data_IF_807556927474
#
_entry.id   IF_807556927474
#
_cell.length_a   1.000
_cell.length_b   1.000
_cell.length_c   1.000
_cell.angle_alpha   90.00
_cell.angle_beta   90.00
_cell.angle_gamma   90.00
#
_symmetry.space_group_name_H-M   'P 1'
#
loop_
_entity.id
_entity.type
_entity.pdbx_description
1 polymer ?
#
# COMPACT_ATOMS: atom_id res chain seq x y z
N UNK A 1 -33.29 9.86 3.29
CA UNK A 1 -32.76 10.25 4.39
C UNK A 1 -32.45 11.63 5.18
N UNK A 2 -32.43 11.41 6.55
CA UNK A 2 -31.52 12.94 7.16
C UNK A 2 -30.50 12.84 7.03
N UNK A 3 -29.50 13.77 6.58
CA UNK A 3 -28.04 13.96 6.60
C UNK A 3 -27.43 13.40 7.69
N UNK A 4 -28.26 13.19 8.88
CA UNK A 4 -26.89 12.61 9.91
C UNK A 4 -27.05 10.97 10.35
N UNK A 5 -27.89 10.75 8.93
CA UNK A 5 -27.96 9.01 8.98
C UNK A 5 -28.07 8.69 7.60
N UNK A 6 -27.67 9.35 6.74
CA UNK A 6 -27.50 9.49 5.16
C UNK A 6 -26.12 9.32 4.97
N UNK A 7 -25.45 8.14 4.02
CA UNK A 7 -24.27 7.45 4.47
C UNK A 7 -23.76 8.65 3.16
N UNK A 8 -24.16 9.05 2.04
CA UNK A 8 -23.95 9.77 1.37
C UNK A 8 -24.60 10.98 0.99
N UNK A 9 -24.26 11.88 1.78
CA UNK A 9 -25.33 13.21 1.98
C UNK A 9 -24.91 14.13 0.81
N UNK A 10 -24.55 14.43 0.07
CA UNK A 10 -24.57 14.72 -1.53
C UNK A 10 -24.81 14.29 -2.42
N UNK A 11 -24.81 13.25 -2.20
CA UNK A 11 -25.43 12.34 -3.34
C UNK A 11 -26.88 11.39 -3.23
N UNK A 12 -27.89 11.79 -4.06
CA UNK A 12 -29.40 10.43 -3.70
C UNK A 12 -29.10 9.27 -3.68
N UNK A 13 -28.87 8.53 -2.73
CA UNK A 13 -29.04 7.60 -2.62
C UNK A 13 -29.76 7.15 -1.53
N UNK A 14 -31.68 6.04 -1.84
CA UNK A 14 -32.21 6.42 -1.35
C UNK A 14 -32.55 5.00 -0.53
N UNK A 15 -31.69 4.12 -0.87
CA UNK A 15 -31.53 2.45 -0.48
C UNK A 15 -30.32 2.62 0.14
N UNK A 16 -29.52 3.55 0.45
CA UNK A 16 -28.08 3.39 1.67
C UNK A 16 -27.49 2.56 1.37
N UNK A 17 -27.06 1.87 0.30
CA UNK A 17 -26.66 1.11 -0.08
C UNK A 17 -25.08 1.42 0.66
N UNK A 18 -24.25 0.06 1.20
CA UNK A 18 -22.85 0.17 1.51
C UNK A 18 -22.08 -1.68 2.21
N UNK A 19 -21.69 -1.91 0.70
CA UNK A 19 -21.42 -2.84 0.55
C UNK A 19 -20.33 -4.03 0.98
N UNK A 20 -19.12 -2.43 1.48
CA UNK A 20 -18.70 -2.63 2.87
C UNK A 20 -18.85 -2.71 4.36
N UNK A 21 -19.83 -1.56 4.36
CA UNK A 21 -20.20 -1.86 5.96
C UNK A 21 -19.48 -0.77 6.29
N UNK A 22 -18.40 0.15 5.92
CA UNK A 22 -17.73 1.48 6.54
C UNK A 22 -18.46 2.48 7.07
N UNK A 23 -20.02 2.72 6.55
CA UNK A 23 -20.67 3.81 6.57
C UNK A 23 -20.59 4.58 5.58
N UNK A 24 -20.10 4.72 4.67
CA UNK A 24 -20.17 5.33 3.06
C UNK A 24 -20.73 4.81 2.44
N UNK A 25 -22.24 5.20 1.62
CA UNK A 25 -22.40 4.98 0.72
C UNK A 25 -22.49 4.28 -0.39
N UNK A 26 -22.04 3.36 -1.15
CA UNK A 26 -21.49 2.71 -2.64
C UNK A 26 -21.72 3.87 -3.76
N UNK A 27 -22.54 4.43 -3.68
CA UNK A 27 -22.45 5.98 -4.51
C UNK A 27 -21.67 6.65 -4.60
N UNK A 28 -20.97 7.02 -3.05
CA UNK A 28 -20.05 8.18 -3.22
C UNK A 28 -18.72 7.63 -2.08
N UNK A 29 -18.74 6.00 -2.38
CA UNK A 29 -17.51 5.65 -1.63
C UNK A 29 -17.17 5.17 -3.19
N UNK A 30 -15.57 5.90 -3.35
CA UNK A 30 -14.63 5.61 -3.99
C UNK A 30 -14.23 4.07 -4.47
N UNK A 31 -14.00 3.26 -3.43
CA UNK A 31 -13.57 2.22 -3.24
C UNK A 31 -14.34 0.95 -2.82
N UNK A 32 -14.95 0.34 -3.75
CA UNK A 32 -16.30 -0.88 -3.80
C UNK A 32 -15.11 -2.40 -3.00
N UNK A 33 -14.33 -1.68 -2.25
CA UNK A 33 -13.52 -3.59 -1.95
C UNK A 33 -14.29 -3.74 -0.81
N UNK A 34 -15.17 -5.13 -1.37
CA UNK A 34 -16.26 -6.06 -0.70
C UNK A 34 -15.10 -6.83 0.30
N UNK A 35 -14.85 -6.90 1.36
CA UNK A 35 -14.10 -7.85 1.73
C UNK A 35 -14.91 -9.31 1.09
N UNK A 36 -13.76 -9.90 1.19
CA UNK A 36 -13.67 -11.81 0.45
C UNK A 36 -14.20 -12.55 1.96
N UNK A 37 -15.13 -12.65 2.40
CA UNK A 37 -14.81 -13.82 3.66
C UNK A 37 -14.51 -15.41 3.09
N UNK A 38 -13.78 -15.88 4.61
CA UNK A 38 -13.40 -17.54 4.73
C UNK A 38 -14.47 -18.29 4.67
N UNK A 39 -14.76 -18.34 3.26
CA UNK A 39 -16.07 -19.80 3.15
C UNK A 39 -15.17 -20.80 2.43
N UNK A 40 -15.88 -21.85 3.41
CA UNK A 40 -14.78 -23.23 2.33
C UNK A 40 -13.55 -23.31 2.23
N UNK A 41 -12.57 -22.50 3.19
CA UNK A 41 -11.16 -22.71 2.83
C UNK A 41 -10.65 -21.23 2.26
N UNK A 42 -11.57 -20.65 1.22
CA UNK A 42 -11.12 -19.56 0.40
C UNK A 42 -11.92 -18.59 0.82
N UNK A 43 -11.04 -17.24 0.35
CA UNK A 43 -11.72 -15.99 0.44
C UNK A 43 -11.55 -15.39 -1.19
N UNK A 44 -12.56 -15.38 -2.10
CA UNK A 44 -12.61 -15.18 -3.00
C UNK A 44 -11.84 -16.36 -3.53
N UNK A 45 -10.48 -16.13 -4.54
CA UNK A 45 -9.78 -17.29 -5.28
C UNK A 45 -8.52 -17.36 -4.16
N UNK A 46 -8.42 -16.71 -3.11
CA UNK A 46 -7.24 -17.34 -2.41
C UNK A 46 -7.75 -18.03 -1.05
N UNK A 47 -6.49 -18.99 -0.61
CA UNK A 47 -6.67 -20.18 0.10
C UNK A 47 -6.83 -19.56 1.86
N UNK A 48 -7.70 -19.68 2.26
CA UNK A 48 -7.96 -19.17 3.74
C UNK A 48 -8.32 -20.15 4.89
N UNK A 49 -7.95 -19.76 5.99
CA UNK A 49 -8.00 -20.87 7.13
C UNK A 49 -8.64 -19.81 8.34
N UNK A 50 -10.09 -19.33 8.08
CA UNK A 50 -10.64 -18.67 9.31
C UNK A 50 -10.17 -17.17 9.37
N UNK A 51 -9.78 -16.36 8.02
CA UNK A 51 -9.41 -14.96 8.32
C UNK A 51 -9.96 -14.92 6.93
N UNK A 52 -10.85 -13.66 6.79
CA UNK A 52 -11.59 -13.20 5.56
C UNK A 52 -10.38 -11.95 5.04
N UNK A 53 -10.25 -11.91 3.68
CA UNK A 53 -9.63 -11.03 2.65
C UNK A 53 -10.40 -9.64 2.71
N UNK A 54 -9.29 -8.75 3.31
CA UNK A 54 -10.47 -7.66 3.68
C UNK A 54 -9.98 -6.38 2.45
N UNK A 55 -8.42 -6.31 1.99
CA UNK A 55 -8.04 -5.38 1.41
C UNK A 55 -7.07 -6.12 0.25
N UNK A 56 -7.16 -6.20 -1.47
CA UNK A 56 -5.94 -6.52 -1.99
C UNK A 56 -5.55 -5.37 -2.64
N UNK A 57 -3.90 -6.05 -3.52
CA UNK A 57 -3.20 -4.84 -4.18
C UNK A 57 -2.26 -5.70 -5.20
N UNK A 58 -2.78 -5.52 -6.45
CA UNK A 58 -2.03 -6.54 -7.35
C UNK A 58 -0.79 -6.02 -7.39
N UNK A 59 0.70 -6.70 -7.98
CA UNK A 59 2.07 -6.47 -8.79
C UNK A 59 1.56 -4.75 -9.87
N UNK A 60 0.31 -4.80 -10.52
CA UNK A 60 0.57 -3.78 -11.06
C UNK A 60 -0.02 -2.36 -10.43
N UNK A 61 -0.70 -2.76 -9.24
CA UNK A 61 -1.65 -1.77 -8.34
C UNK A 61 -0.35 -0.60 -7.67
N UNK A 62 0.65 -1.48 -7.74
CA UNK A 62 1.80 -1.38 -6.48
C UNK A 62 2.90 -0.53 -7.54
N UNK A 63 2.75 -0.14 -8.81
CA UNK A 63 3.60 0.11 -9.81
C UNK A 63 2.90 1.71 -10.21
N UNK A 64 3.45 2.56 -10.30
CA UNK A 64 3.70 3.67 -11.38
C UNK A 64 3.46 3.82 -12.64
N UNK A 65 4.34 2.95 -12.83
CA UNK A 65 4.43 2.04 -14.56
C UNK A 65 3.65 1.00 -14.92
N UNK A 66 2.11 1.03 -15.00
CA UNK A 66 2.12 -0.56 -15.40
C UNK A 66 2.12 -1.20 -16.55
N UNK A 67 2.16 -2.44 -16.35
CA UNK A 67 3.04 -3.42 -17.70
C UNK A 67 4.25 -3.28 -17.24
N UNK A 68 5.41 -3.01 -16.45
CA UNK A 68 6.73 -3.72 -16.02
C UNK A 68 6.30 -5.21 -15.54
N UNK A 69 7.42 -6.09 -16.30
CA UNK A 69 7.60 -7.37 -15.38
C UNK A 69 8.46 -7.18 -13.96
N UNK A 70 6.91 -6.95 -13.13
CA UNK A 70 7.37 -6.65 -11.32
C UNK A 70 7.30 -7.83 -10.61
N UNK A 71 8.51 -8.50 -9.72
CA UNK A 71 8.00 -9.55 -8.95
C UNK A 71 8.54 -9.09 -7.73
N UNK A 72 7.33 -9.21 -6.58
CA UNK A 72 7.47 -9.29 -5.26
C UNK A 72 8.91 -9.90 -4.95
N UNK A 73 9.28 -9.57 -3.38
CA UNK A 73 10.34 -10.37 -2.43
C UNK A 73 9.90 -9.99 -0.98
N UNK A 74 10.44 -8.78 -0.53
CA UNK A 74 10.40 -8.79 0.81
C UNK A 74 9.25 -7.70 1.20
N UNK A 75 9.02 -7.54 2.54
CA UNK A 75 8.03 -6.92 2.97
C UNK A 75 8.02 -5.99 4.24
N UNK A 76 7.82 -5.03 4.65
CA UNK A 76 7.98 -4.30 6.02
C UNK A 76 7.02 -3.39 6.47
N UNK A 77 6.70 -3.35 7.74
CA UNK A 77 5.70 -2.43 8.57
C UNK A 77 6.29 -1.31 9.29
N UNK A 78 5.10 -0.11 9.27
CA UNK A 78 5.92 0.71 9.67
C UNK A 78 4.32 1.43 10.13
N UNK A 79 4.82 1.74 11.67
CA UNK A 79 3.41 2.69 12.26
C UNK A 79 3.69 4.10 12.39
N UNK A 80 3.34 5.03 12.14
CA UNK A 80 3.67 6.43 12.24
C UNK A 80 3.37 7.27 13.85
N UNK A 81 4.67 7.17 14.50
CA UNK A 81 4.53 7.47 15.66
C UNK A 81 3.76 8.67 16.17
N UNK A 82 3.04 9.74 15.19
CA UNK A 82 2.72 10.84 15.16
C UNK A 82 1.25 10.63 15.45
N UNK A 83 0.31 9.79 13.86
CA UNK A 83 -1.00 9.93 14.04
C UNK A 83 -1.22 8.42 14.02
N UNK A 84 -0.57 7.50 14.10
CA UNK A 84 -1.12 6.29 14.38
C UNK A 84 -0.99 5.17 12.68
N UNK A 85 -1.17 5.61 11.38
CA UNK A 85 -1.42 5.46 10.06
C UNK A 85 -0.33 4.66 9.90
N UNK A 86 -0.92 3.26 9.40
CA UNK A 86 -0.06 1.74 9.46
C UNK A 86 0.23 2.12 8.08
N UNK A 87 1.84 1.69 7.60
CA UNK A 87 1.98 1.56 6.11
C UNK A 87 2.62 0.09 6.09
N UNK A 88 2.44 -0.38 5.28
CA UNK A 88 3.21 -1.43 4.35
C UNK A 88 4.57 -0.83 3.07
N UNK A 89 5.36 -1.48 3.59
CA UNK A 89 7.03 -1.18 2.41
C UNK A 89 6.94 -2.55 1.64
N UNK A 90 6.46 -2.50 0.59
CA UNK A 90 6.78 -3.90 -0.22
C UNK A 90 7.65 -3.65 -1.39
N UNK A 91 8.74 -4.80 -0.94
CA UNK A 91 10.26 -4.62 -2.24
C UNK A 91 9.58 -5.77 -3.18
N UNK A 92 10.33 -4.65 -4.19
CA UNK A 92 9.73 -5.32 -6.08
C UNK A 92 11.19 -5.16 -6.44
N UNK A 93 11.15 -5.60 -7.97
CA UNK A 93 12.46 -6.10 -8.51
C UNK A 93 12.81 -4.48 -8.77
N UNK A 94 11.78 -3.83 -9.13
CA UNK A 94 12.78 -2.30 -9.65
C UNK A 94 12.43 -1.21 -8.69
N UNK A 95 11.68 -1.38 -7.38
CA UNK A 95 11.46 -0.28 -6.68
C UNK A 95 10.87 -1.12 -5.67
N UNK A 96 10.69 0.04 -4.01
CA UNK A 96 9.98 -0.03 -2.77
C UNK A 96 8.71 0.55 -3.08
N UNK A 97 7.78 -0.08 -3.25
CA UNK A 97 6.14 0.50 -2.89
C UNK A 97 5.87 0.91 -1.40
N UNK A 98 4.84 2.52 -1.32
CA UNK A 98 4.70 2.78 0.53
C UNK A 98 3.50 2.56 -0.16
N UNK A 99 2.67 1.86 1.10
CA UNK A 99 1.78 1.91 0.62
C UNK A 99 0.67 2.24 2.49
N UNK A 100 -0.16 3.01 2.23
CA UNK A 100 -0.81 3.33 3.27
C UNK A 100 -2.21 2.28 3.75
N UNK A 101 -1.91 1.35 4.60
CA UNK A 101 -2.82 0.25 5.03
C UNK A 101 -3.55 0.98 6.28
N UNK A 102 -4.24 1.56 6.40
CA UNK A 102 -4.27 2.23 7.71
C UNK A 102 -6.03 2.18 7.69
N UNK A 103 -6.37 1.52 6.65
CA UNK A 103 -8.00 1.33 6.46
C UNK A 103 -7.78 0.27 5.13
N UNK A 104 -7.93 -0.86 5.82
CA UNK A 104 -7.91 -2.22 4.95
C UNK A 104 -8.72 -2.42 4.14
N UNK A 105 -9.96 -1.33 3.85
CA UNK A 105 -10.93 -1.75 3.16
C UNK A 105 -10.40 -0.21 1.92
N UNK A 106 -9.35 0.09 2.35
CA UNK A 106 -8.75 1.35 1.21
C UNK A 106 -7.87 1.65 0.96
N UNK A 107 -7.24 0.54 0.30
CA UNK A 107 -5.70 0.47 0.54
C UNK A 107 -5.05 1.60 -0.53
N UNK A 108 -3.89 2.63 -0.18
CA UNK A 108 -3.46 3.32 -1.12
C UNK A 108 -2.04 3.13 -1.66
N UNK A 109 -1.54 3.32 -2.68
CA UNK A 109 -0.27 3.40 -2.76
C UNK A 109 0.13 4.84 -2.65
N UNK A 110 0.89 5.40 -1.76
CA UNK A 110 1.40 6.49 -1.66
C UNK A 110 2.37 7.05 -2.66
N UNK A 111 3.54 6.18 -2.94
CA UNK A 111 4.37 6.46 -3.96
C UNK A 111 5.29 5.36 -3.80
N UNK A 112 6.41 5.24 -5.04
CA UNK A 112 7.53 4.10 -5.02
C UNK A 112 8.30 5.06 -4.61
N UNK A 113 9.67 4.17 -4.23
CA UNK A 113 11.17 4.48 -4.32
C UNK A 113 11.88 3.58 -5.41
N UNK A 114 12.45 4.51 -6.50
CA UNK A 114 13.02 3.21 -7.37
C UNK A 114 14.71 2.29 -6.94
N UNK A 115 14.99 1.74 -7.33
CA UNK A 115 16.30 0.79 -7.30
C UNK A 115 17.34 1.83 -7.43
N UNK A 116 18.52 1.74 -6.94
CA UNK A 116 19.55 2.80 -7.41
C UNK A 116 19.79 2.35 -8.45
N UNK A 117 19.92 1.16 -9.04
CA UNK A 117 20.61 0.09 -9.82
C UNK A 117 19.32 -0.05 -11.00
N UNK A 118 20.50 -1.14 -11.56
CA UNK A 118 19.22 -2.21 -12.15
C UNK A 118 18.75 -3.33 -11.24
N UNK A 119 17.63 -3.43 -11.54
CA UNK A 119 16.23 -4.35 -11.59
C UNK A 119 17.01 -6.06 -11.06
N UNK A 120 16.33 -6.30 -9.68
CA UNK A 120 16.96 -7.54 -8.57
C UNK A 120 15.54 -8.08 -7.97
N UNK A 121 15.64 -9.33 -8.55
CA UNK A 121 14.74 -10.14 -7.46
C UNK A 121 14.69 -10.11 -6.16
N UNK A 122 16.20 -9.79 -5.67
CA UNK A 122 16.05 -9.81 -4.17
C UNK A 122 16.39 -8.19 -3.62
N UNK A 123 15.59 -8.09 -2.68
CA UNK A 123 15.83 -6.65 -2.33
C UNK A 123 15.23 -7.00 -0.60
N UNK A 124 15.94 -6.58 0.20
CA UNK A 124 15.59 -6.73 1.52
C UNK A 124 15.41 -5.02 2.36
N UNK A 125 14.08 -4.87 3.66
CA UNK A 125 13.85 -4.13 3.72
C UNK A 125 14.03 -4.04 5.45
N UNK A 126 14.67 -2.88 5.93
CA UNK A 126 14.22 -3.21 7.39
C UNK A 126 13.50 -1.75 7.59
N UNK A 127 13.13 -1.46 9.27
CA UNK A 127 12.92 -0.17 9.47
C UNK A 127 13.52 0.31 10.94
N UNK A 128 13.56 1.13 10.98
CA UNK A 128 14.42 1.99 12.36
C UNK A 128 14.22 3.08 12.23
N UNK A 129 13.38 3.67 13.46
CA UNK A 129 13.77 5.11 14.32
C UNK A 129 13.23 5.87 12.79
N UNK A 130 11.96 5.64 12.16
CA UNK A 130 11.04 6.31 11.28
C UNK A 130 11.67 6.15 9.68
N UNK A 131 13.06 5.34 9.61
CA UNK A 131 14.00 5.08 8.35
C UNK A 131 13.48 3.76 7.98
N UNK A 132 13.03 3.67 6.55
CA UNK A 132 13.58 2.69 5.95
C UNK A 132 15.06 2.19 5.16
N UNK A 133 15.81 1.11 5.52
CA UNK A 133 16.97 0.77 5.14
C UNK A 133 16.37 -0.20 3.71
N UNK A 134 16.91 0.12 3.04
CA UNK A 134 16.86 -0.98 1.44
C UNK A 134 17.75 -1.08 1.17
N UNK A 135 18.16 -2.38 0.90
CA UNK A 135 19.42 -3.46 0.01
C UNK A 135 18.66 -3.93 -1.18
N UNK A 136 19.55 -4.41 -2.06
CA UNK A 136 19.26 -4.96 -3.04
C UNK A 136 20.67 -6.15 -3.39
N UNK A 137 20.86 -7.05 -3.87
CA UNK A 137 21.77 -8.00 -4.72
C UNK A 137 21.90 -7.52 -6.14
N UNK A 138 21.39 -7.04 -6.88
CA UNK A 138 22.09 -5.63 -8.01
C UNK A 138 23.51 -4.89 -7.62
N UNK A 139 24.06 -5.75 -8.67
CA UNK A 139 25.48 -5.21 -8.87
C UNK A 139 25.32 -3.22 -8.51
N UNK A 140 26.30 -3.00 -7.52
CA UNK A 140 26.51 -1.40 -7.12
C UNK A 140 25.69 -0.84 -6.30
N UNK A 141 24.79 -1.92 -5.90
CA UNK A 141 23.09 -0.91 -5.47
C UNK A 141 23.22 0.06 -3.95
N UNK A 142 23.71 -1.31 -3.22
CA UNK A 142 24.56 -0.10 -1.71
C UNK A 142 23.23 -0.27 -0.99
N UNK A 143 23.09 0.64 -0.09
CA UNK A 143 22.21 0.29 0.52
C UNK A 143 21.20 2.09 0.86
N UNK A 144 20.01 2.09 0.57
CA UNK A 144 19.03 3.45 0.35
C UNK A 144 18.53 3.67 1.73
N UNK A 145 18.60 4.67 1.59
CA UNK A 145 17.83 5.31 3.63
C UNK A 145 17.01 6.27 2.75
N UNK A 146 15.15 6.30 3.11
CA UNK A 146 14.35 6.58 3.20
C UNK A 146 13.89 7.05 4.60
N UNK A 147 13.81 8.18 4.65
CA UNK A 147 12.76 9.14 5.77
C UNK A 147 11.51 8.51 5.53
N UNK A 148 10.97 7.86 6.30
CA UNK A 148 9.24 7.28 6.24
C UNK A 148 8.40 8.63 6.26
N UNK A 149 8.71 9.76 7.08
CA UNK A 149 7.82 10.70 7.82
C UNK A 149 7.79 11.68 6.79
N UNK A 150 8.44 11.77 5.52
CA UNK A 150 7.92 11.72 3.89
C UNK A 150 6.67 11.21 3.52
N UNK A 151 6.19 10.28 3.70
CA UNK A 151 4.51 9.92 3.46
C UNK A 151 3.66 10.41 4.25
N UNK A 152 3.89 11.31 5.08
CA UNK A 152 2.82 12.18 5.43
C UNK A 152 2.34 13.39 4.44
N UNK A 153 0.99 13.75 4.66
CA UNK A 153 0.49 14.51 3.82
C UNK A 153 0.81 14.47 2.25
N UNK A 154 1.20 13.20 1.79
CA UNK A 154 1.58 13.51 0.08
C UNK A 154 0.28 13.52 -0.89
N UNK A 155 0.40 14.68 -1.69
CA UNK A 155 -0.76 15.05 -2.40
C UNK A 155 -0.75 14.69 -3.76
N UNK A 156 -1.61 14.19 -4.75
CA UNK A 156 -1.34 13.72 -6.38
C UNK A 156 -0.74 12.16 -6.59
N UNK A 157 -1.35 11.27 -5.00
CA UNK A 157 -0.75 10.12 -5.64
C UNK A 157 -0.94 9.82 -6.81
N UNK A 158 -0.07 8.19 -7.03
CA UNK A 158 1.14 7.90 -6.12
C UNK A 158 2.01 8.76 -6.57
N UNK A 159 3.06 9.07 -5.69
CA UNK A 159 4.34 10.02 -6.49
C UNK A 159 5.79 9.03 -6.35
N UNK A 160 6.89 9.78 -7.24
CA UNK A 160 8.09 8.58 -7.37
C UNK A 160 9.04 9.81 -6.64
N UNK A 161 9.15 8.85 -5.47
CA UNK A 161 10.30 9.35 -4.27
C UNK A 161 12.03 9.37 -5.11
N UNK A 162 12.65 9.89 -4.09
CA UNK A 162 14.07 10.10 -4.08
C UNK A 162 14.78 9.61 -2.72
N UNK A 163 15.47 8.40 -2.63
CA UNK A 163 16.20 8.25 -1.12
C UNK A 163 16.84 9.60 -0.70
N UNK A 164 16.92 9.51 0.80
CA UNK A 164 17.44 10.95 1.43
C UNK A 164 19.23 10.31 1.39
N UNK A 165 19.40 9.30 1.43
CA UNK A 165 21.00 8.92 1.90
C UNK A 165 21.07 7.76 0.72
N UNK A 166 22.26 7.65 -0.20
CA UNK A 166 22.39 6.53 -1.13
C UNK A 166 24.10 6.04 -0.13
N UNK A 167 24.12 4.73 0.02
CA UNK A 167 25.56 4.51 0.63
C UNK A 167 26.35 3.47 -0.49
N UNK A 168 27.15 3.78 -1.11
CA UNK A 168 27.71 2.53 -1.80
C UNK A 168 28.92 1.99 -1.58
N UNK A 169 29.69 2.07 -0.82
CA UNK A 169 31.03 2.03 -0.23
C UNK A 169 30.75 0.49 0.68
N UNK A 170 30.87 -0.42 0.42
CA UNK A 170 30.67 -1.75 1.49
C UNK A 170 31.53 -2.64 0.92
#
# INVERSE_FOLDING_TARGET
>A
VIDSLDNCPLFANPNQEDSDSDGIGDICDDVDYTSSPCINGFAGIYPCNGYDLVGYLSLEDLSINPGSNISGNDSWGWTDPLDGKEYALVGLSSHTAFVDISSPNNLKLIGILPTATVSSSWRDIKVYQNHAFIVSEANGHGMQVFDLERLRNVQNLPIEFNADTHFTDF
#
